data_IF_803352467816
#
_entry.id   IF_803352467816
#
_cell.length_a   1.000
_cell.length_b   1.000
_cell.length_c   1.000
_cell.angle_alpha   90.00
_cell.angle_beta   90.00
_cell.angle_gamma   90.00
#
_symmetry.space_group_name_H-M   'P 1'
#
loop_
_entity.id
_entity.type
_entity.pdbx_description
1 polymer ?
#
# COMPACT_ATOMS: atom_id res chain seq x y z
N UNK A 1 -15.23 -5.25 6.95
CA UNK A 1 -13.95 -3.68 7.16
C UNK A 1 -12.75 -4.86 6.09
N UNK A 2 -12.23 -3.34 5.55
CA UNK A 2 -10.74 -3.82 4.76
C UNK A 2 -9.72 -3.11 5.42
N UNK A 3 -8.76 -3.58 5.19
CA UNK A 3 -7.74 -3.11 5.85
C UNK A 3 -5.97 -3.16 4.93
N UNK A 4 -5.50 -1.52 4.53
CA UNK A 4 -4.81 -1.96 3.51
C UNK A 4 -3.18 -1.82 4.40
N UNK A 5 -1.99 -2.58 3.62
CA UNK A 5 -0.78 -2.32 4.27
C UNK A 5 -0.03 -1.78 3.18
N UNK A 6 1.06 -0.73 3.38
CA UNK A 6 1.87 0.28 2.62
C UNK A 6 3.35 -0.65 2.98
N UNK A 7 3.86 -1.25 2.20
CA UNK A 7 5.23 -1.88 2.72
C UNK A 7 6.36 -0.73 1.76
N UNK A 8 7.18 -0.05 2.68
CA UNK A 8 8.43 0.42 1.43
C UNK A 8 9.74 -0.33 2.58
N UNK A 9 10.36 -0.61 1.40
CA UNK A 9 11.32 -1.38 1.86
C UNK A 9 11.85 -2.12 2.59
N UNK A 10 11.84 -1.75 4.26
CA UNK A 10 11.79 -2.86 5.10
C UNK A 10 10.65 -2.12 5.93
N UNK A 11 10.23 -1.06 5.88
CA UNK A 11 9.12 -0.89 6.70
C UNK A 11 7.12 -1.05 6.38
N UNK A 12 6.84 -1.42 7.35
CA UNK A 12 5.16 -1.34 7.09
C UNK A 12 4.30 -0.62 7.64
N UNK A 13 3.46 -0.30 7.19
CA UNK A 13 2.22 0.27 8.08
C UNK A 13 0.91 0.24 7.39
N UNK A 14 0.02 0.48 8.50
CA UNK A 14 -1.40 0.19 8.10
C UNK A 14 -2.35 1.05 7.98
N UNK A 15 -3.36 1.36 6.97
CA UNK A 15 -3.96 1.65 7.25
C UNK A 15 -5.70 1.42 7.07
N UNK A 16 -6.76 2.06 7.55
CA UNK A 16 -7.99 1.78 7.67
C UNK A 16 -8.75 2.50 6.15
N UNK A 17 -8.52 2.86 5.23
CA UNK A 17 -8.90 3.32 3.85
C UNK A 17 -7.93 3.14 2.49
N UNK A 18 -8.33 2.87 1.63
CA UNK A 18 -7.64 3.02 0.66
C UNK A 18 -6.67 4.31 0.29
N UNK A 19 -7.63 5.37 0.41
CA UNK A 19 -7.13 6.88 -0.04
C UNK A 19 -5.78 7.13 0.56
N UNK A 20 -5.55 6.75 2.09
CA UNK A 20 -5.17 7.33 2.84
C UNK A 20 -3.60 6.63 2.62
N UNK A 21 -3.83 5.11 2.39
CA UNK A 21 -2.50 3.97 1.81
C UNK A 21 -2.39 4.41 0.70
N UNK A 22 -3.06 4.66 -0.38
CA UNK A 22 -1.96 5.58 -1.54
C UNK A 22 -1.55 6.29 -1.45
N UNK A 23 -2.02 7.59 -1.25
CA UNK A 23 -1.20 8.68 -0.78
C UNK A 23 0.03 8.35 0.21
N UNK A 24 0.10 7.80 0.78
CA UNK A 24 1.39 7.08 1.69
C UNK A 24 2.59 6.61 0.73
N UNK A 25 1.93 5.75 -0.30
CA UNK A 25 2.57 5.36 -1.29
C UNK A 25 3.39 6.38 -2.14
N UNK A 26 2.65 7.13 -2.41
CA UNK A 26 2.75 8.87 -3.28
C UNK A 26 3.98 9.07 -2.56
N UNK A 27 3.57 9.40 -1.19
CA UNK A 27 4.59 10.15 -0.31
C UNK A 27 6.29 9.59 -0.54
N UNK A 28 5.90 8.25 -0.41
CA UNK A 28 7.26 7.32 0.01
C UNK A 28 7.78 7.23 -1.67
N UNK A 29 7.09 7.07 -2.94
CA UNK A 29 8.05 7.44 -4.01
C UNK A 29 8.52 8.64 -4.41
N UNK A 30 7.79 10.17 -3.68
CA UNK A 30 8.62 11.06 -4.14
C UNK A 30 9.98 11.48 -2.97
N UNK A 31 9.70 10.83 -1.61
CA UNK A 31 10.45 11.22 -0.62
C UNK A 31 11.48 10.25 -0.98
N UNK A 32 11.69 8.89 -1.46
CA UNK A 32 12.76 7.92 -0.92
C UNK A 32 13.06 7.50 -2.75
N UNK A 33 12.37 7.93 -3.67
CA UNK A 33 12.78 8.34 -5.14
C UNK A 33 12.47 6.47 -5.77
N UNK A 34 12.80 6.14 -6.80
CA UNK A 34 12.64 5.31 -7.82
C UNK A 34 12.70 3.97 -7.53
N UNK A 35 14.15 4.20 -6.62
CA UNK A 35 14.82 2.99 -6.28
C UNK A 35 14.19 2.11 -5.11
N UNK A 36 12.90 3.16 -4.73
CA UNK A 36 12.25 2.04 -3.29
C UNK A 36 11.25 1.06 -4.21
N UNK A 37 11.29 -0.01 -3.08
CA UNK A 37 10.60 -1.11 -3.52
C UNK A 37 8.69 -0.68 -2.66
N UNK A 38 8.28 -0.10 -3.53
CA UNK A 38 6.58 -0.17 -2.79
C UNK A 38 5.56 -1.05 -3.12
N UNK A 39 5.13 -1.80 -1.79
CA UNK A 39 4.26 -2.65 -2.28
C UNK A 39 3.02 -1.81 -1.56
N UNK A 40 1.39 -2.30 -2.21
CA UNK A 40 0.27 -1.70 -1.57
C UNK A 40 -0.32 -3.26 -1.30
N UNK A 41 -1.14 -3.58 0.05
CA UNK A 41 -1.83 -5.11 0.15
C UNK A 41 -3.12 -4.45 0.46
N UNK A 42 -4.02 -5.04 0.01
CA UNK A 42 -6.00 -5.25 0.64
C UNK A 42 -5.70 -6.28 1.54
N UNK A 43 -6.69 -6.40 2.66
CA UNK A 43 -6.34 -7.76 3.76
C UNK A 43 -8.23 -7.35 3.91
N UNK A 44 -8.94 -8.07 4.15
CA UNK A 44 -10.57 -8.56 4.17
C UNK A 44 -10.63 -9.00 5.41
N UNK A 45 -11.76 -8.54 5.92
CA UNK A 45 -11.98 -9.43 7.84
C UNK A 45 -11.95 -10.83 7.62
N UNK A 46 -12.27 -11.44 6.19
CA UNK A 46 -11.64 -13.32 5.72
C UNK A 46 -10.67 -13.55 6.03
N UNK A 47 -9.32 -12.44 5.75
CA UNK A 47 -8.21 -12.42 5.79
C UNK A 47 -7.53 -13.13 4.02
N UNK A 48 -8.45 -12.36 3.35
CA UNK A 48 -8.42 -12.76 1.78
C UNK A 48 -7.39 -11.45 1.75
N UNK A 49 -6.09 -11.95 0.70
CA UNK A 49 -4.80 -10.70 0.70
C UNK A 49 -4.86 -10.23 -0.55
N UNK A 50 -4.83 -9.12 -1.11
CA UNK A 50 -4.62 -9.09 -2.55
C UNK A 50 -3.58 -7.90 -2.39
N UNK A 51 -2.58 -8.25 -3.61
CA UNK A 51 -1.88 -7.53 -4.08
C UNK A 51 -2.51 -6.26 -5.33
N UNK A 52 -1.92 -4.98 -4.77
CA UNK A 52 -2.72 -3.74 -5.72
C UNK A 52 -1.48 -3.09 -6.30
N UNK A 53 -1.75 -2.59 -7.30
CA UNK A 53 -0.95 -1.56 -8.01
C UNK A 53 -0.75 0.13 -6.95
N UNK A 54 0.37 0.18 -6.56
CA UNK A 54 0.13 1.26 -5.12
C UNK A 54 -0.04 2.35 -5.71
N UNK A 55 0.02 2.97 -6.98
CA UNK A 55 -0.39 4.33 -7.78
C UNK A 55 -1.95 4.05 -8.40
N UNK A 56 -2.84 3.03 -8.45
CA UNK A 56 -3.98 3.09 -9.31
C UNK A 56 -4.64 2.90 -8.09
N UNK A 57 -4.41 1.73 -7.37
CA UNK A 57 -5.43 1.18 -6.51
C UNK A 57 -5.78 -0.17 -7.01
N UNK A 58 -5.54 -0.34 -8.07
CA UNK A 58 -6.59 -1.62 -8.77
C UNK A 58 -5.66 -2.97 -8.49
N UNK A 59 -6.48 -4.26 -8.34
CA UNK A 59 -6.20 -5.64 -8.11
C UNK A 59 -4.86 -5.44 -9.23
N UNK A 60 -3.40 -6.41 -8.88
CA UNK A 60 -2.96 -6.76 -9.52
C UNK A 60 -3.31 -8.10 -10.23
#
# INVERSE_FOLDING_TARGET
>A
MKFYTVIVDHSSEEFDNLTNAMERCEWASQSYGSDSVITLIEEDEDGEVWGLDPFTGEIL
#
